data_IF_527230042059
#
_entry.id   IF_527230042059
#
_cell.length_a   1.000
_cell.length_b   1.000
_cell.length_c   1.000
_cell.angle_alpha   90.00
_cell.angle_beta   90.00
_cell.angle_gamma   90.00
#
_symmetry.space_group_name_H-M   'P 1'
#
loop_
_entity.id
_entity.type
_entity.pdbx_description
1 polymer ?
#
# COMPACT_ATOMS: atom_id res chain seq x y z
N UNK A 1 64.37 19.70 -78.25
CA UNK A 1 65.15 18.40 -77.90
C UNK A 1 64.92 17.78 -76.48
N UNK A 2 64.44 17.35 -75.53
CA UNK A 2 63.98 17.03 -74.28
C UNK A 2 64.57 16.12 -73.66
N UNK A 3 65.21 15.03 -74.54
CA UNK A 3 66.30 13.93 -74.01
C UNK A 3 67.77 14.49 -74.22
N UNK A 4 67.93 15.33 -74.41
CA UNK A 4 69.56 16.16 -74.34
C UNK A 4 69.70 16.65 -72.56
N UNK A 5 68.64 17.09 -71.77
CA UNK A 5 68.75 17.61 -70.46
C UNK A 5 68.66 16.00 -69.70
N UNK A 6 67.97 15.02 -70.22
CA UNK A 6 67.81 13.94 -69.49
C UNK A 6 68.73 13.25 -68.90
N UNK A 7 69.07 13.34 -67.57
CA UNK A 7 70.10 12.30 -66.83
C UNK A 7 69.87 10.89 -66.45
N UNK A 8 70.25 9.80 -67.18
CA UNK A 8 69.80 8.65 -66.82
C UNK A 8 70.64 7.91 -65.74
N UNK A 9 70.16 7.51 -64.83
CA UNK A 9 70.71 6.93 -63.00
C UNK A 9 72.06 5.92 -63.80
N UNK A 10 71.83 5.05 -64.66
CA UNK A 10 72.95 4.36 -65.00
C UNK A 10 73.42 4.79 -66.79
N UNK A 11 74.71 4.23 -66.92
CA UNK A 11 75.14 4.57 -68.20
C UNK A 11 74.34 4.05 -69.79
N UNK A 12 73.41 4.56 -70.54
CA UNK A 12 73.08 4.13 -71.53
C UNK A 12 73.22 4.15 -72.82
N UNK A 13 72.98 3.35 -74.29
CA UNK A 13 73.38 3.31 -75.31
C UNK A 13 72.79 4.42 -75.45
N UNK A 14 71.04 4.88 -75.57
CA UNK A 14 70.79 6.05 -76.14
C UNK A 14 69.34 6.84 -74.92
N UNK A 15 70.20 8.02 -74.71
CA UNK A 15 69.29 8.82 -74.25
C UNK A 15 67.69 8.96 -74.47
N UNK A 16 67.73 9.36 -75.66
CA UNK A 16 66.57 9.56 -75.79
C UNK A 16 64.78 8.48 -75.70
N UNK A 17 65.29 7.10 -76.10
CA UNK A 17 65.22 5.84 -75.83
C UNK A 17 64.98 5.34 -74.50
N UNK A 18 65.84 5.43 -73.54
CA UNK A 18 65.86 5.42 -72.27
C UNK A 18 64.64 6.73 -71.60
N UNK A 19 65.02 8.13 -71.84
CA UNK A 19 63.40 8.95 -71.63
C UNK A 19 62.39 8.38 -71.90
N UNK A 20 62.07 8.06 -73.02
CA UNK A 20 60.65 6.88 -73.15
C UNK A 20 60.27 6.65 -72.24
N UNK A 21 61.47 5.08 -72.67
CA UNK A 21 61.31 4.00 -71.52
C UNK A 21 61.15 4.59 -70.36
N UNK A 22 61.47 5.36 -69.47
CA UNK A 22 61.06 5.85 -68.03
C UNK A 22 59.94 6.37 -67.68
N UNK A 23 59.37 7.39 -69.14
CA UNK A 23 58.26 7.99 -68.92
C UNK A 23 56.87 7.06 -68.87
N UNK A 24 57.14 6.38 -69.84
CA UNK A 24 55.98 5.19 -69.97
C UNK A 24 55.77 4.34 -68.74
N UNK A 25 57.00 3.70 -68.12
CA UNK A 25 57.08 3.46 -66.57
C UNK A 25 56.66 4.04 -65.75
N UNK A 26 56.66 5.22 -65.58
CA UNK A 26 56.15 6.58 -64.61
C UNK A 26 54.80 6.11 -64.91
N UNK A 27 54.24 6.21 -65.88
CA UNK A 27 52.67 6.33 -66.36
C UNK A 27 52.22 4.97 -66.15
N UNK A 28 52.85 3.87 -66.47
CA UNK A 28 52.62 2.70 -65.76
C UNK A 28 52.11 2.55 -64.14
N UNK A 29 53.13 2.96 -63.50
CA UNK A 29 53.55 3.09 -62.20
C UNK A 29 52.30 3.89 -61.56
N UNK A 30 51.73 4.86 -61.98
CA UNK A 30 50.83 6.46 -61.82
C UNK A 30 49.46 5.44 -61.93
N UNK A 31 49.19 4.53 -63.10
CA UNK A 31 48.07 3.91 -63.48
C UNK A 31 47.77 2.77 -62.35
N UNK A 32 48.84 2.04 -62.02
CA UNK A 32 48.61 0.76 -60.99
C UNK A 32 48.21 1.36 -59.73
N UNK A 33 49.31 2.63 -59.19
CA UNK A 33 48.65 3.25 -57.84
C UNK A 33 47.07 3.61 -58.36
N UNK A 34 46.88 4.50 -59.22
CA UNK A 34 45.26 5.01 -59.31
C UNK A 34 44.26 3.72 -59.02
N UNK A 35 44.70 2.54 -59.83
CA UNK A 35 43.45 1.49 -59.53
C UNK A 35 43.44 0.87 -58.30
N UNK A 36 44.72 0.47 -57.09
CA UNK A 36 44.72 0.19 -55.59
C UNK A 36 44.02 1.51 -54.95
N UNK A 37 44.08 2.88 -55.72
CA UNK A 37 43.66 3.76 -54.78
C UNK A 37 42.23 3.53 -54.79
N UNK A 38 41.40 3.47 -56.26
CA UNK A 38 40.13 3.73 -56.51
C UNK A 38 39.95 2.72 -55.64
N UNK A 39 39.81 1.75 -55.83
CA UNK A 39 38.98 0.18 -54.57
C UNK A 39 39.04 0.51 -53.18
N UNK A 40 40.14 1.77 -52.68
CA UNK A 40 40.48 2.38 -50.99
C UNK A 40 39.66 3.33 -51.41
N UNK A 41 39.13 3.87 -52.34
CA UNK A 41 38.04 4.81 -51.64
C UNK A 41 36.30 4.99 -51.77
N UNK A 42 35.84 3.89 -51.82
CA UNK A 42 34.82 3.56 -51.40
C UNK A 42 34.93 3.85 -50.00
N UNK A 43 35.43 4.68 -49.34
CA UNK A 43 34.82 5.29 -47.72
C UNK A 43 34.14 6.19 -48.22
N UNK A 44 32.81 5.98 -47.72
CA UNK A 44 31.52 6.87 -47.81
C UNK A 44 32.06 7.30 -46.75
N UNK A 45 32.78 8.66 -46.56
CA UNK A 45 33.24 9.57 -45.15
C UNK A 45 31.45 9.60 -44.67
N UNK A 46 31.17 9.30 -43.44
CA UNK A 46 30.26 9.26 -42.90
C UNK A 46 29.65 10.69 -42.74
N UNK A 47 28.93 10.92 -43.89
CA UNK A 47 28.27 12.09 -44.21
C UNK A 47 27.99 12.85 -42.59
N UNK A 48 29.33 13.68 -42.31
CA UNK A 48 28.97 15.08 -41.31
C UNK A 48 27.47 15.41 -40.65
N UNK A 49 26.90 14.44 -39.55
CA UNK A 49 25.58 14.58 -39.26
C UNK A 49 25.13 16.16 -39.05
N UNK A 50 24.76 16.78 -39.92
CA UNK A 50 24.98 18.08 -40.60
C UNK A 50 24.32 18.91 -39.29
N UNK A 51 25.15 19.75 -38.84
CA UNK A 51 24.85 20.59 -37.02
C UNK A 51 23.83 21.14 -37.09
N UNK A 52 22.71 21.27 -38.45
CA UNK A 52 21.63 21.99 -38.45
C UNK A 52 20.60 20.88 -38.16
N UNK A 53 20.62 19.53 -39.02
CA UNK A 53 19.98 18.23 -38.13
C UNK A 53 20.10 17.90 -36.65
N UNK A 54 21.45 17.98 -36.29
CA UNK A 54 21.57 17.75 -34.43
C UNK A 54 20.86 18.69 -33.93
N UNK A 55 20.65 20.05 -34.10
CA UNK A 55 19.78 20.88 -33.86
C UNK A 55 18.52 21.09 -33.78
N UNK A 56 18.07 20.48 -35.08
CA UNK A 56 16.74 20.32 -34.97
C UNK A 56 16.47 19.04 -34.36
N UNK A 57 16.99 18.28 -33.91
CA UNK A 57 16.29 17.08 -33.10
C UNK A 57 16.73 17.62 -31.64
N UNK A 58 17.63 18.42 -31.09
CA UNK A 58 17.83 19.19 -29.56
C UNK A 58 16.35 19.79 -29.50
N UNK A 59 16.15 20.48 -30.84
CA UNK A 59 14.98 21.71 -30.68
C UNK A 59 13.35 20.72 -30.16
N UNK A 60 13.48 20.00 -30.93
CA UNK A 60 12.31 18.70 -31.36
C UNK A 60 12.83 18.20 -29.65
N UNK A 61 13.08 17.94 -29.29
CA UNK A 61 13.17 17.33 -27.65
C UNK A 61 12.79 18.19 -27.05
N UNK A 62 13.21 19.00 -26.81
CA UNK A 62 13.44 20.17 -26.18
C UNK A 62 11.65 20.22 -25.66
N UNK A 63 11.19 20.90 -27.35
CA UNK A 63 9.84 21.31 -27.72
C UNK A 63 8.74 20.27 -27.49
N UNK A 64 8.96 18.97 -26.90
CA UNK A 64 8.37 17.67 -26.48
C UNK A 64 8.02 17.78 -25.12
N UNK A 65 9.32 18.10 -24.51
CA UNK A 65 9.50 17.95 -23.21
C UNK A 65 8.90 19.22 -22.26
N UNK A 66 8.86 20.47 -22.86
CA UNK A 66 8.25 21.52 -23.08
C UNK A 66 6.56 21.41 -22.84
N UNK A 67 6.04 20.38 -23.84
CA UNK A 67 4.36 20.29 -24.38
C UNK A 67 4.06 19.33 -22.94
N UNK A 68 4.93 18.19 -22.16
CA UNK A 68 4.60 17.06 -21.46
C UNK A 68 4.86 18.17 -20.40
N UNK A 69 5.44 19.14 -19.60
CA UNK A 69 5.64 19.94 -18.76
C UNK A 69 4.69 20.43 -18.59
N UNK A 70 3.84 21.43 -19.69
CA UNK A 70 2.48 22.69 -19.71
C UNK A 70 1.76 21.54 -19.55
N UNK A 71 1.41 20.15 -20.11
CA UNK A 71 -0.09 19.45 -20.00
C UNK A 71 0.43 19.48 -18.46
N UNK A 72 1.34 18.45 -17.41
CA UNK A 72 0.92 18.05 -15.98
C UNK A 72 0.90 19.57 -15.68
N UNK A 73 1.46 20.93 -15.59
CA UNK A 73 1.40 21.84 -14.60
C UNK A 73 -0.25 21.96 -14.87
N UNK A 74 -0.89 22.25 -16.47
CA UNK A 74 -2.38 22.78 -16.46
C UNK A 74 -2.97 21.74 -15.74
N UNK A 75 -2.49 20.27 -16.04
CA UNK A 75 -3.52 19.72 -14.92
C UNK A 75 -3.23 19.40 -13.57
N UNK A 76 -2.21 19.83 -12.91
CA UNK A 76 -2.22 20.21 -11.60
C UNK A 76 -2.87 21.68 -11.48
N UNK A 77 -2.96 22.53 -12.17
CA UNK A 77 -3.57 23.96 -12.09
C UNK A 77 -5.04 23.63 -12.17
N UNK A 78 -5.58 22.82 -12.81
CA UNK A 78 -6.96 22.59 -13.29
C UNK A 78 -7.64 21.90 -12.11
N UNK A 79 -6.97 20.84 -11.49
CA UNK A 79 -6.94 19.73 -10.44
C UNK A 79 -6.55 20.67 -8.99
N UNK A 80 -7.42 20.81 -8.26
CA UNK A 80 -7.00 22.15 -6.74
C UNK A 80 -5.93 21.02 -6.17
N UNK A 81 -5.25 20.30 -6.14
CA UNK A 81 -4.24 19.23 -5.54
C UNK A 81 -5.17 18.23 -4.96
N UNK A 82 -5.30 17.10 -5.60
CA UNK A 82 -6.01 15.88 -4.60
C UNK A 82 -5.38 15.86 -3.28
N UNK A 83 -5.16 15.73 -1.88
CA UNK A 83 -4.56 15.56 -1.35
C UNK A 83 -4.59 14.21 -1.20
N UNK A 84 -3.39 13.26 -1.22
CA UNK A 84 -2.91 11.93 -1.19
C UNK A 84 -3.36 11.22 0.31
N UNK A 85 -2.90 12.39 0.90
CA UNK A 85 -2.81 11.84 2.54
C UNK A 85 -3.38 11.28 3.19
N UNK A 86 -4.78 10.68 2.77
CA UNK A 86 -6.08 9.77 3.19
C UNK A 86 -5.10 8.32 3.48
N UNK A 87 -4.72 8.54 4.60
CA UNK A 87 -4.84 7.35 5.05
C UNK A 87 -6.15 6.43 5.61
N UNK A 88 -7.01 5.50 5.22
CA UNK A 88 -7.92 5.14 5.19
C UNK A 88 -7.25 3.24 6.37
N UNK A 89 -6.37 3.77 7.32
CA UNK A 89 -5.66 2.63 8.13
C UNK A 89 -6.63 2.45 9.54
N UNK A 90 -6.94 1.46 9.00
CA UNK A 90 -8.07 0.62 10.67
C UNK A 90 -6.89 0.93 11.39
N UNK A 91 -7.04 1.04 12.79
CA UNK A 91 -6.12 0.67 13.54
C UNK A 91 -6.44 -0.84 14.04
N UNK A 92 -5.54 -1.64 13.91
CA UNK A 92 -5.58 -2.97 14.55
C UNK A 92 -4.64 -3.40 15.53
N UNK A 93 -5.70 -3.21 16.47
CA UNK A 93 -5.22 -3.85 18.20
C UNK A 93 -5.06 -5.19 17.88
N UNK A 94 -3.56 -5.22 18.43
CA UNK A 94 -2.61 -6.95 18.57
C UNK A 94 -3.17 -8.00 19.42
N UNK A 95 -4.81 -7.66 20.08
CA UNK A 95 -5.64 -8.39 20.90
C UNK A 95 -7.01 -8.21 20.80
N UNK A 96 -7.10 -8.57 19.45
CA UNK A 96 -9.09 -7.94 19.52
C UNK A 96 -9.60 -9.34 19.15
N UNK A 97 -8.76 -10.40 18.61
CA UNK A 97 -9.45 -11.65 18.39
C UNK A 97 -9.05 -12.93 19.76
N UNK A 98 -7.69 -12.97 20.55
CA UNK A 98 -8.10 -12.77 21.78
C UNK A 98 -9.41 -12.16 22.83
N UNK A 99 -9.28 -11.21 22.29
CA UNK A 99 -10.89 -10.68 23.29
C UNK A 99 -12.38 -11.01 22.70
N UNK A 100 -12.19 -11.16 21.42
CA UNK A 100 -13.36 -11.48 20.82
C UNK A 100 -13.36 -12.92 21.38
N UNK A 101 -12.52 -13.95 21.09
CA UNK A 101 -13.23 -15.02 21.71
C UNK A 101 -13.13 -15.44 23.59
N UNK A 102 -12.40 -14.77 24.08
CA UNK A 102 -12.55 -14.14 25.40
C UNK A 102 -14.22 -14.22 25.69
N UNK A 103 -14.99 -13.32 25.18
CA UNK A 103 -16.29 -12.29 25.23
C UNK A 103 -16.98 -13.25 25.37
N UNK A 104 -16.99 -14.23 23.78
CA UNK A 104 -17.64 -15.42 23.36
C UNK A 104 -17.82 -16.75 24.28
N UNK A 105 -16.46 -16.94 25.10
CA UNK A 105 -16.36 -18.05 26.37
C UNK A 105 -17.31 -17.73 27.35
N UNK A 106 -17.06 -16.18 28.00
CA UNK A 106 -17.45 -15.38 29.02
C UNK A 106 -19.11 -15.74 28.72
N UNK A 107 -19.81 -15.07 27.38
CA UNK A 107 -21.15 -15.36 27.15
C UNK A 107 -21.82 -16.52 26.81
N UNK A 108 -21.20 -17.75 26.69
CA UNK A 108 -21.56 -19.04 27.10
C UNK A 108 -21.88 -19.58 28.37
N UNK A 109 -20.88 -19.43 28.71
CA UNK A 109 -20.36 -19.58 30.57
C UNK A 109 -22.05 -19.16 31.87
N UNK A 110 -22.34 -17.39 30.87
CA UNK A 110 -22.90 -16.96 31.45
C UNK A 110 -24.43 -17.51 31.34
N UNK A 111 -24.52 -17.94 29.92
CA UNK A 111 -26.04 -19.04 29.73
C UNK A 111 -26.64 -20.27 30.20
N UNK A 112 -25.01 -20.51 30.24
CA UNK A 112 -25.19 -21.79 31.21
C UNK A 112 -25.44 -21.49 32.49
N UNK A 113 -25.06 -20.72 33.20
CA UNK A 113 -25.38 -20.20 34.51
C UNK A 113 -26.83 -19.86 34.77
N UNK A 114 -26.90 -19.19 33.54
CA UNK A 114 -28.50 -18.65 33.80
C UNK A 114 -29.58 -19.58 33.46
N UNK A 115 -29.40 -20.81 32.96
CA UNK A 115 -30.00 -21.58 32.49
C UNK A 115 -30.09 -22.06 33.67
N UNK A 116 -28.62 -22.40 34.67
CA UNK A 116 -28.99 -23.75 35.80
C UNK A 116 -29.99 -22.47 36.39
N UNK A 117 -29.49 -21.09 37.20
CA UNK A 117 -30.61 -20.56 37.73
C UNK A 117 -32.18 -20.72 37.74
N UNK A 118 -32.39 -20.61 36.35
CA UNK A 118 -33.30 -20.86 36.00
C UNK A 118 -34.32 -21.87 36.42
N UNK A 119 -33.53 -23.40 36.62
CA UNK A 119 -34.05 -24.28 36.53
C UNK A 119 -33.96 -24.82 38.10
N UNK A 120 -33.25 -23.79 38.62
CA UNK A 120 -33.05 -23.75 40.35
C UNK A 120 -34.31 -23.76 40.92
N UNK A 121 -35.45 -24.73 42.09
CA UNK A 121 -36.34 -24.33 42.45
C UNK A 121 -35.71 -24.21 43.53
N UNK A 122 -36.67 -22.59 44.47
CA UNK A 122 -36.63 -22.54 45.55
C UNK A 122 -36.61 -23.45 46.70
N UNK A 123 -35.45 -23.88 47.55
CA UNK A 123 -35.41 -24.88 48.62
C UNK A 123 -36.91 -24.81 49.32
N UNK A 124 -37.02 -23.69 49.48
CA UNK A 124 -38.66 -23.43 50.62
C UNK A 124 -39.37 -22.46 50.07
N UNK A 125 -40.90 -22.78 50.34
CA UNK A 125 -41.76 -22.70 50.20
C UNK A 125 -42.20 -21.06 50.88
N UNK A 126 -42.02 -19.31 50.77
CA UNK A 126 -42.18 -18.72 51.52
C UNK A 126 -43.67 -18.77 51.67
N UNK A 127 -44.89 -18.96 50.91
CA UNK A 127 -45.89 -19.37 51.57
C UNK A 127 -46.26 -20.09 52.44
N UNK A 128 -45.93 -21.55 52.39
CA UNK A 128 -45.90 -22.24 53.29
C UNK A 128 -45.48 -22.07 54.48
N UNK A 129 -44.12 -21.30 54.86
CA UNK A 129 -43.59 -20.67 55.78
C UNK A 129 -44.72 -19.99 56.10
N UNK A 130 -44.90 -18.74 55.68
CA UNK A 130 -45.77 -18.32 56.48
C UNK A 130 -47.16 -18.73 56.85
N UNK A 131 -47.77 -19.44 56.30
CA UNK A 131 -48.49 -20.27 56.80
C UNK A 131 -48.50 -21.24 58.19
N UNK A 132 -47.27 -21.89 58.02
CA UNK A 132 -46.78 -22.81 58.82
C UNK A 132 -46.69 -21.65 60.80
N UNK A 133 -45.93 -20.77 60.04
CA UNK A 133 -45.89 -19.63 61.02
C UNK A 133 -46.86 -18.96 61.84
N UNK A 134 -48.06 -19.07 60.73
CA UNK A 134 -49.07 -18.47 61.71
C UNK A 134 -50.20 -19.34 62.21
N UNK A 135 -49.67 -21.00 61.85
CA UNK A 135 -50.45 -22.00 62.60
C UNK A 135 -49.59 -21.96 63.99
N UNK A 136 -48.46 -21.84 63.85
CA UNK A 136 -47.42 -21.90 65.03
C UNK A 136 -47.61 -21.06 66.15
N UNK A 137 -48.18 -19.51 65.18
CA UNK A 137 -48.47 -18.18 66.51
C UNK A 137 -50.24 -18.73 66.91
N UNK A 138 -51.26 -18.94 66.52
CA UNK A 138 -52.07 -19.59 67.02
C UNK A 138 -51.65 -20.77 68.43
N UNK A 139 -51.24 -21.58 68.10
CA UNK A 139 -51.10 -22.37 68.97
C UNK A 139 -50.47 -22.10 70.29
N UNK A 140 -49.65 -20.87 70.33
CA UNK A 140 -48.58 -19.90 70.74
C UNK A 140 -49.83 -19.00 72.00
N UNK A 141 -50.72 -18.85 70.92
CA UNK A 141 -51.88 -17.71 71.66
C UNK A 141 -52.71 -18.64 72.36
N UNK A 142 -52.88 -19.32 72.11
CA UNK A 142 -53.59 -20.91 72.86
C UNK A 142 -53.30 -21.18 74.15
N UNK A 143 -51.70 -21.75 74.41
CA UNK A 143 -51.24 -21.86 75.34
C UNK A 143 -50.74 -21.12 76.21
N UNK A 144 -50.18 -19.81 75.97
CA UNK A 144 -49.99 -18.57 76.69
C UNK A 144 -50.60 -18.50 77.35
N UNK A 145 -50.44 -18.29 78.62
CA UNK A 145 -51.12 -17.39 79.93
C UNK A 145 -51.20 -16.23 79.69
N UNK A 146 -50.85 -14.98 78.76
CA UNK A 146 -51.07 -13.89 78.57
C UNK A 146 -51.46 -13.90 76.55
N UNK A 147 -52.44 -14.52 76.25
CA UNK A 147 -52.35 -14.41 74.20
C UNK A 147 -51.84 -12.64 74.13
N UNK A 148 -51.65 -12.65 72.78
CA UNK A 148 -51.45 -11.58 72.01
C UNK A 148 -52.64 -10.90 72.18
N UNK A 149 -52.85 -9.36 72.47
CA UNK A 149 -53.67 -8.51 72.75
C UNK A 149 -54.12 -8.96 73.85
N UNK A 150 -53.92 -9.57 74.49
CA UNK A 150 -54.56 -9.23 75.94
C UNK A 150 -54.56 -8.36 76.77
N UNK A 151 -53.76 -7.01 76.84
CA UNK A 151 -54.13 -6.16 77.39
C UNK A 151 -54.80 -5.23 76.68
N UNK A 152 -55.15 -5.24 75.58
CA UNK A 152 -56.13 -4.58 75.25
C UNK A 152 -57.77 -4.80 75.10
N UNK A 153 -57.61 -6.61 75.42
CA UNK A 153 -58.94 -7.21 75.55
C UNK A 153 -59.05 -7.16 77.08
N UNK A 154 -58.27 -6.74 78.12
CA UNK A 154 -58.37 -6.38 79.66
C UNK A 154 -59.36 -4.72 79.70
N UNK A 155 -58.92 -3.85 78.78
CA UNK A 155 -58.99 -2.51 78.91
C UNK A 155 -60.50 -2.43 78.62
N UNK A 156 -60.99 -3.19 77.17
CA UNK A 156 -62.45 -3.28 76.67
C UNK A 156 -63.28 -3.77 77.72
N UNK A 157 -62.99 -5.15 78.34
CA UNK A 157 -63.76 -5.69 79.46
C UNK A 157 -64.09 -4.84 80.74
N UNK A 158 -62.92 -4.06 80.91
CA UNK A 158 -62.95 -3.06 82.50
C UNK A 158 -63.69 -2.27 82.00
N UNK A 159 -63.76 -1.57 80.75
CA UNK A 159 -64.73 -0.25 80.50
C UNK A 159 -65.78 -1.28 80.20
N UNK A 160 -66.57 -2.33 80.17
CA UNK A 160 -68.06 -2.88 80.45
C UNK A 160 -68.76 -3.22 81.52
N UNK A 161 -67.69 -3.02 82.60
CA UNK A 161 -67.84 -3.07 84.04
C UNK A 161 -67.97 -1.62 85.27
N UNK A 162 -67.90 -0.55 84.50
CA UNK A 162 -67.84 0.87 84.96
C UNK A 162 -68.57 1.33 84.50
N UNK A 163 -69.89 1.02 83.92
CA UNK A 163 -71.29 1.57 83.70
C UNK A 163 -72.78 1.52 84.42
N UNK A 164 -72.52 0.66 85.35
CA UNK A 164 -73.57 0.59 86.03
C UNK A 164 -73.02 1.58 87.84
#
# INVERSE_FOLDING_TARGET
>A
MLHLAYQPLLPTGSKYLQLKWDQKNVQERVKNAYQYVKDCVSVSFPKHIHPVKLEEQRMMKIQKENNMLLEKISHIMRTTGRIDNRNDYERKSLGRERRQLEMLRITKENQMILFRLSQCRPHYNVRIWHEDWLKTLKVMDSIARYPRGWAQQQKVRGFFYLED
#
